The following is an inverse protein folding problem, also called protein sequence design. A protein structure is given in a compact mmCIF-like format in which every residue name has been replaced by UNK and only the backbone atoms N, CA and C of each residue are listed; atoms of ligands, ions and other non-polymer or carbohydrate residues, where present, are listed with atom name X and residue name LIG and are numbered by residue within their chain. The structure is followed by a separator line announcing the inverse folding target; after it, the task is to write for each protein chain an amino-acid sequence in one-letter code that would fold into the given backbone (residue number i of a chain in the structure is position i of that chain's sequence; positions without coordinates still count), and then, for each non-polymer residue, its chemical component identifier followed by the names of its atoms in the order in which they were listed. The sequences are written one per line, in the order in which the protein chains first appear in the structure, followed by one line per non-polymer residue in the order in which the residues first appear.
data_IF_327745396071
#
_entry.id   IF_327745396071
#
_cell.length_a   1.000
_cell.length_b   1.000
_cell.length_c   1.000
_cell.angle_alpha   90.00
_cell.angle_beta   90.00
_cell.angle_gamma   90.00
#
_symmetry.space_group_name_H-M   'P 1'
#
loop_
_entity.id
_entity.type
_entity.pdbx_description
1 polymer ?
#
# COMPACT_ATOMS: atom_id res chain seq x y z
N UNK A 1 5.28 -3.24 -23.31
CA UNK A 1 5.23 -2.04 -23.84
C UNK A 1 6.17 -0.93 -22.32
N UNK A 2 6.86 -0.75 -22.71
CA UNK A 2 7.92 0.49 -22.02
C UNK A 2 6.62 1.73 -21.32
N UNK A 3 7.12 2.04 -20.25
CA UNK A 3 5.90 3.01 -19.55
C UNK A 3 6.20 4.20 -20.59
N UNK A 4 5.60 5.10 -20.96
CA UNK A 4 5.82 6.90 -21.69
C UNK A 4 6.59 7.65 -21.06
N UNK A 5 7.82 8.28 -21.19
CA UNK A 5 8.88 8.97 -20.77
C UNK A 5 8.38 9.74 -20.17
N UNK A 6 8.61 9.82 -18.37
CA UNK A 6 8.29 9.92 -17.57
C UNK A 6 7.09 9.65 -16.84
N UNK A 7 6.21 8.60 -16.89
CA UNK A 7 5.36 7.84 -16.22
C UNK A 7 6.07 7.41 -15.61
N UNK A 8 5.37 6.77 -14.14
CA UNK A 8 5.40 6.23 -13.04
C UNK A 8 5.74 4.92 -13.50
N UNK A 9 6.82 4.00 -12.66
CA UNK A 9 7.34 2.22 -13.29
C UNK A 9 6.25 1.88 -13.26
N UNK A 10 5.73 0.51 -14.12
CA UNK A 10 4.93 -0.49 -13.53
C UNK A 10 4.97 -0.83 -12.00
N UNK A 11 4.14 -0.94 -11.03
CA UNK A 11 3.82 -2.08 -10.49
C UNK A 11 4.24 -3.22 -11.05
N UNK A 12 5.14 -3.98 -9.76
CA UNK A 12 4.92 -5.76 -9.75
C UNK A 12 4.21 -6.59 -9.09
N UNK A 13 3.30 -7.51 -9.10
CA UNK A 13 2.33 -7.90 -8.14
C UNK A 13 3.36 -9.01 -8.03
N UNK A 14 3.54 -9.74 -6.36
CA UNK A 14 4.19 -10.53 -5.94
C UNK A 14 2.82 -11.70 -5.49
N UNK A 15 3.25 -12.95 -5.89
CA UNK A 15 1.92 -13.93 -5.24
C UNK A 15 3.14 -14.55 -4.25
N UNK A 16 2.47 -14.30 -2.74
CA UNK A 16 3.12 -15.05 -2.02
C UNK A 16 2.39 -16.13 -1.29
N UNK A 17 3.28 -17.45 -1.24
CA UNK A 17 2.83 -18.66 -0.58
C UNK A 17 1.80 -18.67 0.70
N UNK A 18 3.01 -18.09 1.66
CA UNK A 18 1.78 -17.83 2.74
C UNK A 18 1.14 -16.64 3.11
N UNK A 19 -0.17 -16.25 3.52
CA UNK A 19 -1.13 -15.28 3.63
C UNK A 19 -0.30 -14.25 4.69
N UNK A 20 0.16 -14.92 5.84
CA UNK A 20 0.86 -14.66 7.01
C UNK A 20 1.80 -13.52 6.69
N UNK A 21 2.74 -14.26 5.80
CA UNK A 21 3.95 -13.64 5.28
C UNK A 21 3.93 -12.51 4.62
N UNK A 22 2.63 -12.45 3.26
CA UNK A 22 2.11 -11.39 2.66
C UNK A 22 1.55 -9.88 3.94
N UNK A 23 1.13 -10.14 4.95
CA UNK A 23 0.47 -9.18 6.05
C UNK A 23 1.40 -9.12 6.63
N UNK A 24 2.73 -9.28 7.35
CA UNK A 24 3.71 -9.15 8.14
C UNK A 24 4.65 -8.25 7.36
N UNK A 25 4.24 -8.53 5.93
CA UNK A 25 4.94 -7.10 4.81
C UNK A 25 4.22 -6.06 5.16
N UNK A 26 3.19 -6.21 4.77
CA UNK A 26 2.01 -4.84 4.42
C UNK A 26 2.26 -3.93 5.73
N UNK A 27 2.20 -5.16 6.93
CA UNK A 27 2.75 -4.28 8.51
C UNK A 27 3.53 -3.42 8.71
N UNK A 28 4.83 -4.50 8.59
CA UNK A 28 6.44 -4.15 8.89
C UNK A 28 5.83 -2.27 7.38
N UNK A 29 5.66 -2.18 6.13
CA UNK A 29 5.72 -1.58 5.33
C UNK A 29 4.95 -0.10 5.81
N UNK A 30 3.75 -0.86 6.30
CA UNK A 30 3.32 0.51 6.88
C UNK A 30 3.87 1.67 8.20
N UNK A 31 4.14 0.45 8.89
CA UNK A 31 4.63 1.42 10.65
C UNK A 31 6.45 1.98 9.99
N UNK A 32 7.26 1.73 8.93
CA UNK A 32 8.28 2.12 8.62
C UNK A 32 8.10 2.96 7.13
N UNK A 33 6.70 3.59 7.22
CA UNK A 33 6.81 4.53 5.68
C UNK A 33 7.53 5.61 6.06
N UNK A 34 8.31 6.62 5.21
CA UNK A 34 8.23 6.18 3.93
C UNK A 34 9.77 5.19 4.18
N UNK A 35 9.34 4.53 3.36
CA UNK A 35 10.37 3.05 3.15
C UNK A 35 11.13 3.59 1.57
N UNK A 36 12.79 3.47 1.47
CA UNK A 36 13.51 3.73 -0.04
C UNK A 36 14.50 2.97 0.25
N UNK A 37 14.51 2.31 -1.40
CA UNK A 37 15.56 1.38 -1.88
C UNK A 37 16.03 2.08 -2.73
N UNK A 38 17.58 1.55 -2.97
CA UNK A 38 18.24 1.91 -4.15
C UNK A 38 18.44 3.60 -4.20
N UNK A 39 17.61 4.55 -3.30
CA UNK A 39 17.69 6.03 -3.77
C UNK A 39 16.17 6.04 -3.79
N UNK A 40 15.39 5.12 -4.21
CA UNK A 40 14.18 5.45 -4.66
C UNK A 40 13.05 5.01 -3.62
N UNK A 41 11.86 5.62 -3.32
CA UNK A 41 10.90 5.81 -2.77
C UNK A 41 10.44 4.54 -3.07
N UNK A 42 9.68 3.63 -2.37
CA UNK A 42 8.95 2.31 -2.68
C UNK A 42 7.87 1.91 -1.45
N UNK A 43 6.46 1.71 -2.37
CA UNK A 43 4.86 1.53 -1.37
C UNK A 43 4.91 0.11 -1.67
N UNK A 44 4.53 -0.67 -0.90
CA UNK A 44 3.68 -1.57 -0.45
C UNK A 44 2.58 -1.50 -0.69
N UNK A 45 1.94 -2.28 -1.54
CA UNK A 45 0.13 -2.15 -1.27
C UNK A 45 -0.57 -3.33 -1.46
N UNK A 46 -1.37 -3.76 -0.70
CA UNK A 46 -2.76 -5.41 -1.21
C UNK A 46 -2.81 -4.91 -2.35
N UNK A 47 -3.13 -5.98 -3.25
CA UNK A 47 -3.50 -6.10 -4.77
C UNK A 47 -5.29 -6.42 -4.01
N UNK A 48 -5.54 -5.90 -4.45
CA UNK A 48 -7.59 -5.57 -4.11
C UNK A 48 -7.97 -5.60 -5.98
N UNK A 49 -9.36 -6.25 -5.69
CA UNK A 49 -9.74 -6.08 -6.63
C UNK A 49 -10.95 -4.64 -6.75
N UNK A 50 -11.30 -4.18 -7.62
CA UNK A 50 -11.83 -3.12 -7.51
C UNK A 50 -12.69 -2.63 -7.34
N UNK A 51 -13.94 -3.71 -6.60
CA UNK A 51 -15.00 -3.72 -5.88
C UNK A 51 -14.97 -3.33 -4.07
N UNK A 52 -13.63 -4.44 -3.64
CA UNK A 52 -13.50 -4.16 -2.20
C UNK A 52 -12.34 -2.72 -2.26
N UNK A 53 -11.75 -2.51 -3.24
CA UNK A 53 -11.25 -1.38 -3.16
C UNK A 53 -11.88 -0.09 -3.02
N UNK A 54 -13.08 -0.39 -3.74
CA UNK A 54 -13.90 0.91 -3.62
C UNK A 54 -14.64 1.09 -2.51
N UNK A 55 -14.90 -0.11 -1.65
CA UNK A 55 -16.16 -0.14 -0.04
C UNK A 55 -14.61 0.19 0.27
N UNK A 56 -13.35 0.13 0.66
CA UNK A 56 -12.59 0.38 1.23
C UNK A 56 -12.36 2.22 1.47
N UNK A 57 -12.42 2.89 0.14
CA UNK A 57 -12.38 4.44 0.20
C UNK A 57 -13.73 4.53 1.35
N UNK A 58 -14.47 4.08 1.15
CA UNK A 58 -15.99 4.57 1.73
C UNK A 58 -15.58 5.14 2.85
N UNK A 59 -14.79 3.71 3.80
CA UNK A 59 -13.55 4.12 5.11
C UNK A 59 -13.49 4.94 5.27
N UNK A 60 -12.55 5.58 4.22
CA UNK A 60 -11.08 6.73 4.48
C UNK A 60 -11.26 7.96 5.24
N UNK A 61 -12.76 8.15 4.88
CA UNK A 61 -12.70 9.65 6.10
C UNK A 61 -13.20 9.54 7.56
N UNK A 62 -13.79 8.12 7.95
CA UNK A 62 -14.04 7.76 9.19
C UNK A 62 -12.50 7.05 9.76
N UNK A 63 -11.69 6.59 9.08
CA UNK A 63 -10.13 6.03 10.07
C UNK A 63 -9.37 7.06 9.71
N UNK A 64 -9.30 8.31 8.48
CA UNK A 64 -8.96 10.12 9.02
C UNK A 64 -9.70 10.31 10.60
N UNK A 65 -10.47 10.37 10.84
CA UNK A 65 -11.03 10.57 12.21
C UNK A 65 -10.39 10.11 13.57
N UNK A 66 -10.64 9.21 13.28
CA UNK A 66 -10.26 7.90 14.35
C UNK A 66 -9.46 7.91 14.64
N UNK A 67 -8.17 8.25 13.52
CA UNK A 67 -6.66 8.43 14.06
C UNK A 67 -6.24 9.69 14.29
N UNK A 68 -7.15 10.77 14.12
CA UNK A 68 -6.02 12.48 14.71
C UNK A 68 -6.75 11.64 16.09
N UNK A 69 -7.59 11.43 17.01
CA UNK A 69 -8.52 10.96 17.66
C UNK A 69 -7.69 10.05 19.03
N UNK A 70 -6.87 8.99 18.32
CA UNK A 70 -6.27 8.38 18.87
C UNK A 70 -4.61 9.03 19.24
N UNK A 71 -4.27 10.48 19.45
CA UNK A 71 -3.66 11.22 19.23
C UNK A 71 -3.42 12.30 20.10
N UNK A 72 -4.78 12.51 20.91
CA UNK A 72 -4.85 13.02 21.86
C UNK A 72 -4.75 12.62 23.29
#
# INVERSE_FOLDING_TARGET
MKPAKGAPPRPFIARLHYSQTRDLILKLASQKFPFNYNGARVSFYPDLILDVRNQRKEYDEMRKKCRVDSSS
#
